data_IF_485945018210
#
_entry.id   IF_485945018210
#
_cell.length_a   1.000
_cell.length_b   1.000
_cell.length_c   1.000
_cell.angle_alpha   90.00
_cell.angle_beta   90.00
_cell.angle_gamma   90.00
#
_symmetry.space_group_name_H-M   'P 1'
#
loop_
_entity.id
_entity.type
_entity.pdbx_description
1 polymer ?
#
# COMPACT_ATOMS: atom_id res chain seq x y z
N UNK A 1 1.06 -16.23 -38.68
CA UNK A 1 -0.21 -15.25 -38.24
C UNK A 1 -1.36 -15.92 -38.35
N UNK A 2 -1.92 -16.11 -37.23
CA UNK A 2 -2.97 -16.93 -37.21
C UNK A 2 -4.19 -16.67 -35.57
N UNK A 3 -3.34 -15.31 -35.59
CA UNK A 3 -4.49 -14.90 -33.82
C UNK A 3 -5.60 -14.32 -34.26
N UNK A 4 -7.28 -14.98 -33.88
CA UNK A 4 -8.22 -14.62 -34.35
C UNK A 4 -8.53 -13.10 -33.80
N UNK A 5 -9.41 -12.38 -34.41
CA UNK A 5 -9.76 -11.53 -34.08
C UNK A 5 -10.65 -11.43 -32.96
N UNK A 6 -10.65 -10.37 -32.31
CA UNK A 6 -11.72 -10.35 -31.07
C UNK A 6 -12.76 -9.95 -31.67
N UNK A 7 -13.70 -10.17 -31.28
CA UNK A 7 -15.17 -9.96 -31.55
C UNK A 7 -15.97 -8.99 -30.78
N UNK A 8 -17.10 -8.31 -30.91
CA UNK A 8 -17.86 -7.33 -29.99
C UNK A 8 -18.12 -8.33 -28.21
N UNK A 9 -18.56 -9.45 -28.59
CA UNK A 9 -19.05 -10.30 -27.49
C UNK A 9 -17.44 -11.00 -26.89
N UNK A 10 -16.49 -11.10 -27.44
CA UNK A 10 -15.28 -10.86 -26.74
C UNK A 10 -14.84 -10.39 -26.12
N UNK A 11 -14.84 -8.99 -26.45
CA UNK A 11 -14.92 -7.78 -25.13
C UNK A 11 -15.71 -7.36 -24.09
N UNK A 12 -16.70 -7.92 -24.55
CA UNK A 12 -17.64 -8.45 -23.11
C UNK A 12 -17.43 -9.22 -21.95
N UNK A 13 -17.33 -10.76 -22.72
CA UNK A 13 -17.27 -11.75 -21.81
C UNK A 13 -16.36 -12.58 -21.67
N UNK A 14 -15.80 -13.67 -20.56
CA UNK A 14 -14.80 -13.86 -20.35
C UNK A 14 -14.05 -13.85 -19.24
N UNK A 15 -12.77 -14.05 -19.20
CA UNK A 15 -12.06 -13.25 -17.80
C UNK A 15 -11.38 -11.85 -18.03
N UNK A 16 -10.72 -11.83 -19.20
CA UNK A 16 -10.26 -10.66 -20.01
C UNK A 16 -10.99 -9.92 -20.87
N UNK A 17 -12.78 -10.51 -20.42
CA UNK A 17 -14.27 -9.35 -20.51
C UNK A 17 -14.46 -7.76 -19.63
N UNK A 18 -14.59 -6.85 -20.39
CA UNK A 18 -14.55 -5.78 -19.79
C UNK A 18 -15.11 -5.54 -18.08
N UNK A 19 -16.66 -6.62 -18.33
CA UNK A 19 -17.03 -6.99 -16.81
C UNK A 19 -16.70 -7.62 -15.67
N UNK A 20 -15.15 -8.34 -15.92
CA UNK A 20 -14.73 -8.93 -15.02
C UNK A 20 -13.21 -8.07 -14.59
N UNK A 21 -12.69 -7.64 -16.11
CA UNK A 21 -11.44 -6.85 -15.85
C UNK A 21 -11.40 -6.02 -15.66
N UNK A 22 -12.36 -4.80 -15.98
CA UNK A 22 -12.66 -3.47 -15.51
C UNK A 22 -13.80 -2.92 -15.04
N UNK A 23 -14.47 -3.62 -14.96
CA UNK A 23 -16.01 -3.07 -13.96
C UNK A 23 -15.73 -3.58 -12.63
N UNK A 24 -15.41 -4.67 -12.35
CA UNK A 24 -14.95 -6.12 -10.88
C UNK A 24 -14.08 -5.59 -10.48
N UNK A 25 -13.00 -5.44 -11.65
CA UNK A 25 -11.64 -5.10 -10.52
C UNK A 25 -11.16 -3.59 -11.22
N UNK A 26 -10.09 -3.02 -10.58
CA UNK A 26 -10.00 -1.92 -11.10
C UNK A 26 -8.03 -1.67 -10.30
N UNK A 27 -7.50 -1.22 -11.47
CA UNK A 27 -6.67 -0.85 -10.56
C UNK A 27 -6.30 0.45 -9.88
N UNK A 28 -6.12 0.60 -8.68
CA UNK A 28 -6.46 1.89 -7.78
C UNK A 28 -4.96 2.46 -7.31
N UNK A 29 -4.88 3.54 -7.42
CA UNK A 29 -4.01 4.85 -6.78
C UNK A 29 -4.14 4.37 -5.08
N UNK A 30 -3.16 5.34 -4.74
CA UNK A 30 -2.47 5.16 -3.23
C UNK A 30 -2.38 3.44 -2.66
N UNK A 31 -1.53 2.56 -3.57
CA UNK A 31 -1.60 1.14 -3.33
C UNK A 31 -0.01 0.84 -3.67
N UNK A 32 0.45 0.15 -3.11
CA UNK A 32 2.07 -0.72 -3.16
C UNK A 32 1.75 -2.01 -3.08
N UNK A 33 3.12 -2.65 -2.91
CA UNK A 33 3.30 -4.07 -2.89
C UNK A 33 4.72 -4.38 -2.69
N UNK A 34 4.94 -5.58 -1.63
CA UNK A 34 6.48 -5.87 -1.52
C UNK A 34 6.42 -6.91 -0.77
N UNK A 35 7.53 -7.36 -0.43
CA UNK A 35 7.69 -9.29 0.35
C UNK A 35 7.11 -8.92 1.62
N UNK A 36 6.93 -9.22 2.24
CA UNK A 36 6.48 -9.86 4.03
C UNK A 36 7.10 -10.51 4.55
N UNK A 37 8.37 -10.55 5.60
CA UNK A 37 9.09 -10.51 6.48
C UNK A 37 8.44 -10.54 7.90
N UNK A 38 9.24 -11.62 8.93
CA UNK A 38 8.02 -11.55 10.28
C UNK A 38 8.61 -10.50 11.16
N UNK A 39 7.47 -10.03 11.67
CA UNK A 39 7.91 -8.99 12.75
C UNK A 39 7.33 -8.73 14.31
N UNK A 40 7.83 -10.55 14.36
CA UNK A 40 7.70 -10.78 16.06
C UNK A 40 7.79 -9.76 17.35
N UNK A 41 7.88 -8.04 16.78
CA UNK A 41 7.99 -7.46 18.18
C UNK A 41 6.95 -6.62 17.64
N UNK A 42 6.01 -6.43 17.04
CA UNK A 42 4.98 -6.07 16.25
C UNK A 42 3.44 -6.19 17.37
N UNK A 43 2.93 -4.92 17.89
CA UNK A 43 1.69 -5.74 18.32
C UNK A 43 0.45 -5.85 17.21
N UNK A 44 -0.09 -7.07 17.74
CA UNK A 44 -1.53 -7.17 16.53
C UNK A 44 -2.23 -7.01 15.40
N UNK A 45 -2.17 -5.27 16.15
CA UNK A 45 -2.72 -4.66 14.95
C UNK A 45 -2.28 -3.43 14.57
N UNK A 46 -0.66 -3.97 14.46
CA UNK A 46 0.29 -3.01 13.89
C UNK A 46 1.20 -3.81 12.93
N UNK A 47 1.34 -2.90 11.62
CA UNK A 47 2.59 -3.35 10.29
C UNK A 47 3.75 -2.56 10.15
N UNK A 48 4.29 -3.07 10.06
CA UNK A 48 5.71 -2.32 9.57
C UNK A 48 6.05 -1.98 7.84
N UNK A 49 5.96 -0.89 7.77
CA UNK A 49 5.60 -0.43 6.34
C UNK A 49 7.18 0.15 5.74
N UNK A 50 7.76 0.06 4.98
CA UNK A 50 9.08 0.76 4.46
C UNK A 50 8.96 1.97 4.49
N UNK A 51 10.04 2.99 4.81
CA UNK A 51 10.12 4.17 4.31
C UNK A 51 10.07 5.03 2.96
N UNK A 52 10.77 4.29 2.22
CA UNK A 52 10.17 4.30 0.69
C UNK A 52 9.01 3.90 -0.13
N UNK A 53 8.31 2.96 0.33
CA UNK A 53 6.41 2.98 0.12
C UNK A 53 5.47 3.98 1.36
N UNK A 54 6.41 4.30 1.89
CA UNK A 54 5.03 4.96 3.47
C UNK A 54 5.08 6.80 2.84
N UNK A 55 6.70 7.26 2.13
CA UNK A 55 6.64 8.07 1.48
C UNK A 55 5.59 8.77 0.61
N UNK A 56 5.72 7.19 -0.35
CA UNK A 56 5.06 7.65 -1.76
C UNK A 56 3.26 7.85 -1.62
N UNK A 57 3.35 6.56 -0.90
CA UNK A 57 1.80 6.51 -0.75
C UNK A 57 0.73 7.06 0.88
N UNK A 58 1.80 8.09 1.36
CA UNK A 58 1.01 9.30 2.36
C UNK A 58 1.53 10.29 1.62
N UNK A 59 2.04 10.42 0.86
CA UNK A 59 2.29 11.98 0.11
C UNK A 59 1.68 12.67 0.06
N UNK A 60 0.49 12.89 -0.35
CA UNK A 60 -0.68 14.03 -0.28
C UNK A 60 -0.53 14.51 1.23
N UNK A 61 -0.99 13.51 2.11
CA UNK A 61 -1.46 13.66 3.52
C UNK A 61 0.08 14.94 4.03
N UNK A 62 1.40 14.18 4.32
CA UNK A 62 2.26 14.54 4.00
C UNK A 62 2.60 16.37 3.53
N UNK A 63 2.24 16.29 2.52
CA UNK A 63 2.28 17.66 1.32
C UNK A 63 1.00 19.05 2.54
N UNK A 64 0.09 17.97 2.12
CA UNK A 64 -1.14 18.97 3.08
C UNK A 64 -0.40 19.53 4.46
N UNK A 65 0.06 18.31 5.57
CA UNK A 65 0.58 18.47 7.00
C UNK A 65 2.13 19.70 6.72
N UNK A 66 2.56 19.89 5.63
CA UNK A 66 3.79 20.62 5.80
C UNK A 66 3.26 21.75 4.85
N UNK A 67 2.45 22.61 4.55
CA UNK A 67 1.62 23.48 4.12
C UNK A 67 0.63 24.02 5.50
N UNK A 68 -0.43 23.30 5.72
CA UNK A 68 -0.58 23.55 7.04
C UNK A 68 0.10 23.67 8.19
N UNK A 69 1.43 23.42 8.45
CA UNK A 69 2.28 24.08 9.43
C UNK A 69 3.16 25.16 9.19
N UNK A 70 3.15 25.99 7.71
CA UNK A 70 3.97 26.98 7.47
C UNK A 70 5.58 25.92 7.45
N UNK A 71 5.66 24.80 7.30
CA UNK A 71 6.50 24.23 6.58
C UNK A 71 7.21 24.77 5.39
N UNK A 72 6.51 24.13 4.89
CA UNK A 72 6.15 24.31 3.11
C UNK A 72 5.16 26.24 2.98
N UNK A 73 5.53 27.10 1.80
CA UNK A 73 5.30 28.14 1.80
C UNK A 73 4.35 27.30 0.57
N UNK A 74 4.19 26.57 -0.21
CA UNK A 74 3.23 25.78 -0.97
C UNK A 74 3.88 24.54 -1.48
N UNK A 75 2.88 24.22 -2.40
CA UNK A 75 2.69 22.70 -3.04
C UNK A 75 4.04 22.32 -3.71
N UNK A 76 4.63 23.57 -4.58
CA UNK A 76 6.05 22.86 -5.35
C UNK A 76 7.51 22.77 -4.46
N UNK A 77 7.33 23.62 -3.52
CA UNK A 77 8.43 23.64 -1.61
C UNK A 77 8.11 22.18 -1.06
N UNK A 78 7.13 22.02 -1.03
CA UNK A 78 6.76 20.98 -0.29
C UNK A 78 7.15 19.66 -0.99
N UNK A 79 6.89 19.87 -2.26
CA UNK A 79 7.28 18.34 -3.26
C UNK A 79 8.66 18.22 -3.34
N UNK A 80 9.24 19.63 -3.27
CA UNK A 80 11.33 19.69 -3.46
C UNK A 80 11.27 19.09 -1.67
N UNK A 81 11.12 19.68 -0.74
CA UNK A 81 11.16 18.86 0.57
C UNK A 81 11.29 17.59 0.60
N UNK A 82 10.01 16.84 0.39
CA UNK A 82 10.39 15.55 -0.21
C UNK A 82 11.03 14.81 -0.76
N UNK A 83 11.04 15.23 -2.25
CA UNK A 83 12.10 14.26 -2.83
C UNK A 83 13.47 14.60 -2.33
N UNK A 84 13.82 16.06 -1.56
CA UNK A 84 15.06 16.30 -1.51
C UNK A 84 15.13 14.96 0.38
N UNK A 85 14.32 14.39 0.65
CA UNK A 85 14.45 13.46 2.10
C UNK A 85 14.78 14.49 2.91
N UNK A 86 14.58 15.23 3.34
CA UNK A 86 14.73 16.11 4.51
C UNK A 86 14.22 15.66 5.76
N UNK A 87 14.92 15.77 7.17
CA UNK A 87 14.38 14.97 8.10
C UNK A 87 13.55 15.20 8.94
N UNK A 88 12.83 16.93 8.40
CA UNK A 88 11.71 16.57 8.86
C UNK A 88 10.33 16.34 7.99
N UNK A 89 10.56 15.79 7.54
CA UNK A 89 9.85 15.04 6.28
C UNK A 89 9.50 13.58 7.18
N UNK A 90 10.28 12.98 7.84
CA UNK A 90 10.25 11.55 8.04
C UNK A 90 9.41 11.92 9.38
N UNK A 91 9.82 12.93 10.24
CA UNK A 91 8.88 13.15 11.62
C UNK A 91 7.04 13.57 10.87
N UNK A 92 6.90 14.49 10.31
CA UNK A 92 5.86 14.97 9.76
C UNK A 92 5.31 13.36 9.02
N UNK A 93 5.77 12.44 8.15
CA UNK A 93 4.94 11.49 7.95
C UNK A 93 5.11 10.40 9.07
N UNK A 94 5.58 10.36 10.22
CA UNK A 94 5.56 9.30 11.28
C UNK A 94 4.22 9.73 11.97
N UNK A 95 4.23 11.07 12.23
CA UNK A 95 2.94 11.81 12.90
C UNK A 95 1.66 11.99 11.89
N UNK A 96 1.44 11.79 10.33
CA UNK A 96 0.56 11.85 9.43
C UNK A 96 0.35 10.10 9.59
N UNK A 97 1.00 9.30 9.70
CA UNK A 97 1.28 7.85 9.96
C UNK A 97 -0.15 7.38 10.63
N UNK A 98 0.40 8.54 12.06
CA UNK A 98 -0.70 7.82 13.31
C UNK A 98 -2.19 8.27 12.89
N UNK A 99 -2.83 7.18 13.50
CA UNK A 99 -4.12 7.36 13.02
C UNK A 99 -4.98 7.35 11.77
N UNK A 100 -4.16 6.73 10.93
CA UNK A 100 -4.55 6.07 9.54
C UNK A 100 -3.85 5.10 9.27
N UNK A 101 -4.90 4.14 9.56
CA UNK A 101 -4.67 2.54 9.18
C UNK A 101 -4.68 2.02 7.60
N UNK A 102 -3.35 1.43 7.36
CA UNK A 102 -3.25 0.70 6.20
C UNK A 102 -4.00 -0.61 5.85
N UNK A 103 -4.71 -1.08 4.43
CA UNK A 103 -5.09 -2.28 4.74
C UNK A 103 -3.93 -2.74 3.65
N UNK A 104 -3.46 -4.60 4.45
CA UNK A 104 -2.94 -5.06 3.93
C UNK A 104 -3.91 -6.64 3.30
N UNK A 105 -3.33 -6.62 2.02
CA UNK A 105 -4.21 -7.69 1.38
C UNK A 105 -3.19 -8.79 0.53
N UNK A 106 -3.49 -10.20 0.73
CA UNK A 106 -2.39 -11.11 0.11
C UNK A 106 -3.48 -11.49 -0.93
N UNK A 107 -2.78 -11.93 -2.20
CA UNK A 107 -3.82 -12.83 -3.00
C UNK A 107 -3.48 -14.46 -3.03
N UNK A 108 -4.01 -14.97 -3.26
CA UNK A 108 -4.97 -15.01 -3.90
C UNK A 108 -6.56 -14.81 -2.52
N UNK A 109 -7.38 -14.10 -2.40
CA UNK A 109 -7.98 -13.79 -1.24
C UNK A 109 -9.40 -14.77 -1.35
N UNK A 110 -9.42 -15.26 -0.58
CA UNK A 110 -10.26 -16.63 0.02
C UNK A 110 -11.35 -16.11 0.74
N UNK A 111 -11.36 -15.21 1.68
CA UNK A 111 -12.02 -14.85 2.62
C UNK A 111 -11.84 -13.84 3.14
N UNK A 112 -13.07 -12.80 4.13
CA UNK A 112 -12.69 -11.62 4.55
C UNK A 112 -11.59 -11.42 5.01
N UNK A 113 -10.79 -12.87 5.91
CA UNK A 113 -9.43 -12.29 6.66
C UNK A 113 -8.24 -11.70 5.72
N UNK A 114 -8.62 -12.16 4.90
CA UNK A 114 -7.28 -11.82 3.20
C UNK A 114 -7.05 -10.39 3.32
N UNK A 115 -7.71 -9.64 3.18
CA UNK A 115 -7.77 -8.17 3.77
C UNK A 115 -8.40 -7.96 5.38
N UNK A 116 -6.90 -7.25 5.84
CA UNK A 116 -7.29 -6.78 7.34
C UNK A 116 -6.11 -5.38 7.23
N UNK A 117 -6.74 -4.49 8.21
CA UNK A 117 -6.95 -2.80 8.61
C UNK A 117 -5.21 -3.31 9.61
N UNK A 118 -4.10 -2.55 9.40
CA UNK A 118 -3.47 -2.63 10.57
C UNK A 118 -2.89 -0.79 10.56
N UNK A 119 -2.40 -0.47 11.85
CA UNK A 119 -1.76 1.00 12.11
C UNK A 119 -0.31 0.52 11.61
N UNK A 120 0.11 1.35 10.07
CA UNK A 120 1.53 1.16 10.21
C UNK A 120 2.60 1.97 11.09
N UNK A 121 3.87 1.25 11.29
CA UNK A 121 5.14 1.73 11.88
C UNK A 121 5.78 1.86 10.88
N UNK A 122 6.72 3.24 10.37
CA UNK A 122 7.88 2.88 9.88
C UNK A 122 8.86 1.95 9.89
N UNK A 123 9.69 1.37 9.28
CA UNK A 123 10.73 0.28 9.26
C UNK A 123 11.55 0.71 7.99
N UNK A 124 12.87 0.25 8.71
CA UNK A 124 13.76 0.42 7.67
C UNK A 124 13.74 -0.98 7.02
N UNK A 125 14.79 -0.86 5.30
CA UNK A 125 14.49 -2.07 4.57
C UNK A 125 13.13 -1.55 3.64
N UNK A 126 13.32 -2.58 2.84
CA UNK A 126 12.11 -2.64 1.69
C UNK A 126 10.97 -3.63 1.90
N UNK A 127 11.32 -4.51 2.86
CA UNK A 127 9.70 -5.11 3.15
C UNK A 127 8.75 -4.86 4.41
N UNK A 128 7.56 -5.15 3.65
CA UNK A 128 6.98 -5.01 5.17
C UNK A 128 6.79 -5.92 6.17
N UNK A 129 6.57 -5.85 7.57
CA UNK A 129 6.75 -6.44 8.36
C UNK A 129 5.55 -6.86 8.93
N UNK A 130 4.96 -8.42 9.02
CA UNK A 130 3.52 -8.68 9.43
C UNK A 130 3.84 -9.72 10.61
N UNK A 131 2.70 -9.25 11.37
CA UNK A 131 2.74 -9.98 12.79
C UNK A 131 2.27 -11.64 12.65
N UNK A 132 3.56 -12.32 13.36
CA UNK A 132 3.02 -14.36 12.91
C UNK A 132 1.57 -14.17 13.25
N UNK A 133 1.10 -13.90 14.24
CA UNK A 133 -0.54 -14.42 14.15
C UNK A 133 -1.41 -14.02 13.22
N UNK A 134 -1.01 -13.16 12.76
CA UNK A 134 -1.92 -12.70 11.38
C UNK A 134 -1.94 -13.50 10.42
N UNK A 135 -0.72 -14.08 10.06
CA UNK A 135 -0.48 -15.40 8.90
C UNK A 135 -1.52 -16.21 8.41
N UNK A 136 -1.89 -16.78 9.72
CA UNK A 136 -3.21 -17.81 9.23
C UNK A 136 -4.32 -17.23 8.69
N UNK A 137 -4.76 -15.94 8.85
CA UNK A 137 -6.21 -15.51 8.24
C UNK A 137 -5.63 -14.99 6.90
N UNK A 138 -4.10 -14.52 6.61
CA UNK A 138 -4.13 -14.45 5.20
C UNK A 138 -3.28 -15.83 4.27
N UNK A 139 -3.20 -16.88 4.71
CA UNK A 139 -2.85 -18.33 4.53
C UNK A 139 -1.09 -18.03 4.04
N UNK A 140 -0.45 -16.88 4.62
CA UNK A 140 1.05 -16.59 4.58
C UNK A 140 1.91 -17.06 5.10
N UNK A 141 3.03 -17.30 4.44
CA UNK A 141 4.35 -17.87 5.07
C UNK A 141 5.64 -16.64 4.87
N UNK A 142 6.50 -17.01 4.76
CA UNK A 142 7.87 -16.20 4.87
C UNK A 142 8.61 -16.36 4.07
N UNK A 143 8.65 -16.86 2.51
CA UNK A 143 9.63 -17.56 2.22
C UNK A 143 9.49 -17.18 0.27
N UNK A 144 8.80 -15.70 0.16
CA UNK A 144 9.06 -15.35 -0.98
C UNK A 144 7.42 -14.20 -1.13
N UNK A 145 6.85 -14.88 -0.37
CA UNK A 145 5.31 -13.84 -0.11
C UNK A 145 5.33 -12.31 -0.44
N UNK A 146 4.11 -12.38 -1.26
CA UNK A 146 4.26 -10.74 -1.49
C UNK A 146 2.55 -9.81 -1.24
N UNK A 147 2.38 -9.20 0.17
CA UNK A 147 1.45 -8.36 0.22
C UNK A 147 1.05 -7.17 -0.69
N UNK A 148 0.18 -6.34 -0.62
CA UNK A 148 -0.13 -5.67 -1.21
C UNK A 148 -0.66 -4.16 -0.33
N UNK A 149 -0.34 -3.71 -0.12
CA UNK A 149 -0.77 -1.79 1.09
C UNK A 149 -1.73 -1.38 0.18
N UNK A 150 -2.78 -1.13 1.03
CA UNK A 150 -3.61 0.53 0.68
C UNK A 150 -4.39 1.22 1.47
N UNK A 151 -3.90 2.56 1.25
CA UNK A 151 -4.77 3.50 1.74
C UNK A 151 -5.93 3.93 1.92
N UNK A 152 -6.94 3.80 2.91
CA UNK A 152 -8.12 4.03 2.62
C UNK A 152 -8.58 5.45 2.30
#
# INVERSE_FOLDING_TARGET
>A
HDRPYKSFSDVIEGKEGRSRENLLGKRVDYSGRSVIVVGPFLSLYQCGLPSEIAIELFQAFVIRSLIGRHIAPNLRAAKSMIRDKGPIVWEVLQEVMQGHPVLLNRAPTLHRLGIQAFQPILVEGRAIRSHPSVCGGFNADFDGDQMAVHVP
#
